data_IF_069336080001
#
_entry.id   IF_069336080001
#
_cell.length_a   1.000
_cell.length_b   1.000
_cell.length_c   1.000
_cell.angle_alpha   90.00
_cell.angle_beta   90.00
_cell.angle_gamma   90.00
#
_symmetry.space_group_name_H-M   'P 1'
#
loop_
_entity.id
_entity.type
_entity.pdbx_description
1 polymer ?
#
# COMPACT_ATOMS: atom_id res chain seq x y z
N UNK A 1 8.25 -15.93 -56.28
CA UNK A 1 9.22 -15.64 -56.65
C UNK A 1 10.05 -13.64 -56.35
N UNK A 2 9.11 -13.23 -57.83
CA UNK A 2 9.81 -11.74 -57.91
C UNK A 2 9.54 -10.90 -56.14
N UNK A 3 8.44 -11.21 -55.16
CA UNK A 3 8.60 -10.37 -54.07
C UNK A 3 9.72 -11.07 -53.10
N UNK A 4 10.16 -12.32 -53.13
CA UNK A 4 11.08 -12.78 -52.29
C UNK A 4 12.30 -12.15 -52.60
N UNK A 5 12.62 -12.02 -54.05
CA UNK A 5 14.19 -11.04 -54.37
C UNK A 5 14.15 -9.33 -54.02
N UNK A 6 12.78 -8.86 -53.73
CA UNK A 6 12.19 -7.50 -53.37
C UNK A 6 13.02 -7.28 -52.22
N UNK A 7 12.80 -8.43 -51.78
CA UNK A 7 12.88 -8.29 -49.40
C UNK A 7 13.94 -8.29 -49.45
N UNK A 8 14.85 -9.50 -50.02
CA UNK A 8 15.98 -10.00 -50.68
C UNK A 8 16.76 -8.80 -50.35
N UNK A 9 16.84 -7.96 -51.23
CA UNK A 9 17.42 -6.59 -51.62
C UNK A 9 18.00 -5.59 -50.61
N UNK A 10 17.31 -6.24 -49.58
CA UNK A 10 17.00 -5.01 -48.44
C UNK A 10 18.17 -5.77 -47.12
N UNK A 11 18.62 -6.93 -47.40
CA UNK A 11 19.25 -7.41 -46.09
C UNK A 11 20.86 -7.15 -46.70
N UNK A 12 21.28 -6.36 -45.84
CA UNK A 12 22.43 -5.25 -45.93
C UNK A 12 23.91 -5.72 -44.78
N UNK A 13 23.87 -6.87 -43.78
CA UNK A 13 25.15 -7.39 -43.42
C UNK A 13 24.62 -8.77 -43.23
N UNK A 14 26.49 -9.55 -43.05
CA UNK A 14 26.55 -10.93 -43.07
C UNK A 14 25.79 -11.75 -42.05
N UNK A 15 25.41 -11.25 -40.61
CA UNK A 15 24.54 -11.22 -39.74
C UNK A 15 23.18 -11.53 -39.70
N UNK A 16 22.70 -11.19 -40.85
CA UNK A 16 21.12 -10.87 -40.92
C UNK A 16 20.58 -12.44 -41.52
N UNK A 17 19.60 -12.87 -40.88
CA UNK A 17 18.49 -13.91 -41.62
C UNK A 17 18.41 -13.33 -42.98
N UNK A 18 18.31 -14.76 -43.40
CA UNK A 18 18.24 -14.52 -44.98
C UNK A 18 16.50 -15.02 -44.99
N UNK A 19 16.22 -14.26 -45.66
CA UNK A 19 14.39 -14.50 -46.15
C UNK A 19 14.07 -14.74 -47.22
N UNK A 20 13.93 -16.05 -46.80
CA UNK A 20 13.45 -17.30 -48.34
C UNK A 20 11.53 -17.63 -48.16
N UNK A 21 11.85 -18.07 -49.26
CA UNK A 21 10.20 -18.77 -49.93
C UNK A 21 10.83 -20.25 -49.10
N UNK A 22 10.07 -20.33 -48.11
CA UNK A 22 9.93 -21.80 -47.79
C UNK A 22 8.99 -22.88 -48.10
N UNK A 23 8.96 -23.79 -48.42
CA UNK A 23 8.06 -24.78 -49.16
C UNK A 23 6.85 -25.27 -48.23
N UNK A 24 5.74 -25.48 -48.32
CA UNK A 24 4.77 -25.48 -46.99
C UNK A 24 5.00 -26.76 -46.63
N UNK A 25 5.62 -27.56 -47.57
CA UNK A 25 5.55 -29.25 -47.35
C UNK A 25 6.92 -29.06 -46.09
N UNK A 26 7.60 -28.45 -45.71
CA UNK A 26 8.84 -28.32 -44.72
C UNK A 26 8.36 -27.89 -43.65
N UNK A 27 6.99 -27.14 -43.08
CA UNK A 27 6.29 -26.75 -42.26
C UNK A 27 5.16 -27.66 -41.56
N UNK A 28 5.66 -28.88 -40.22
CA UNK A 28 4.75 -29.38 -39.58
C UNK A 28 4.08 -28.95 -38.03
N UNK A 29 3.78 -29.96 -37.66
CA UNK A 29 3.05 -29.63 -35.99
C UNK A 29 2.51 -28.39 -35.96
N UNK A 30 1.79 -28.42 -36.62
CA UNK A 30 1.01 -26.73 -36.38
C UNK A 30 -0.02 -26.76 -35.91
N UNK A 31 -0.12 -25.89 -34.81
CA UNK A 31 -1.09 -25.81 -33.68
C UNK A 31 -1.55 -24.29 -33.70
N UNK A 32 -2.88 -24.47 -33.50
CA UNK A 32 -3.44 -23.01 -33.24
C UNK A 32 -3.25 -21.96 -31.96
N UNK A 33 -3.06 -21.13 -32.13
CA UNK A 33 -2.31 -19.84 -30.99
C UNK A 33 -3.13 -18.74 -31.17
N UNK A 34 -4.39 -18.35 -32.11
CA UNK A 34 -4.89 -17.53 -32.69
C UNK A 34 -5.29 -17.25 -33.65
N UNK A 35 -6.61 -16.78 -34.41
CA UNK A 35 -7.52 -17.09 -35.81
C UNK A 35 -6.75 -17.22 -36.84
N UNK A 36 -5.68 -16.44 -36.69
CA UNK A 36 -4.69 -15.99 -37.69
C UNK A 36 -3.34 -16.55 -37.54
N UNK A 37 -3.19 -16.69 -36.70
CA UNK A 37 -1.51 -17.42 -36.15
C UNK A 37 -1.21 -18.76 -35.62
N UNK A 38 -0.23 -19.71 -35.63
CA UNK A 38 -0.25 -20.82 -35.73
C UNK A 38 1.39 -21.05 -34.91
N UNK A 39 1.46 -21.99 -34.34
CA UNK A 39 3.10 -22.61 -34.06
C UNK A 39 3.11 -23.82 -34.68
N UNK A 40 4.14 -23.58 -35.25
CA UNK A 40 4.68 -24.90 -36.55
C UNK A 40 6.44 -25.55 -36.05
N UNK A 41 6.61 -26.29 -36.90
CA UNK A 41 8.53 -26.54 -36.90
C UNK A 41 8.39 -26.50 -38.50
N UNK A 42 9.62 -26.01 -38.32
CA UNK A 42 10.71 -25.57 -39.58
C UNK A 42 11.54 -27.83 -39.63
N UNK A 43 11.04 -27.93 -40.84
CA UNK A 43 12.26 -29.40 -40.90
C UNK A 43 13.67 -28.95 -41.03
N UNK A 44 14.33 -28.28 -41.94
CA UNK A 44 15.22 -27.75 -42.38
C UNK A 44 15.58 -26.47 -41.98
N UNK A 45 14.87 -25.51 -41.17
CA UNK A 45 15.73 -24.64 -40.34
C UNK A 45 16.63 -23.51 -41.58
N UNK A 46 16.38 -22.15 -40.75
CA UNK A 46 17.18 -21.15 -41.49
C UNK A 46 18.26 -22.25 -41.72
N UNK A 47 18.73 -21.13 -43.17
CA UNK A 47 20.37 -21.00 -43.50
C UNK A 47 20.71 -19.92 -42.65
N UNK A 48 22.31 -20.42 -42.41
CA UNK A 48 22.53 -19.26 -41.51
C UNK A 48 23.97 -19.37 -42.18
N UNK A 49 25.29 -18.54 -42.13
CA UNK A 49 26.97 -18.39 -42.37
C UNK A 49 27.77 -18.80 -41.67
N UNK A 50 28.48 -20.11 -41.43
CA UNK A 50 28.93 -20.57 -40.23
C UNK A 50 30.15 -20.07 -40.48
N UNK A 51 30.88 -18.79 -41.43
CA UNK A 51 32.15 -18.39 -41.20
C UNK A 51 32.98 -19.01 -42.87
N UNK A 52 32.35 -19.87 -43.29
CA UNK A 52 32.72 -20.22 -44.75
C UNK A 52 31.69 -20.74 -45.72
N UNK A 53 30.51 -21.19 -45.16
CA UNK A 53 29.29 -21.35 -46.45
C UNK A 53 28.26 -21.37 -45.75
N UNK A 54 26.82 -21.08 -46.38
CA UNK A 54 25.94 -21.16 -45.83
C UNK A 54 25.29 -22.40 -45.49
N UNK A 55 25.10 -23.18 -44.55
CA UNK A 55 24.61 -24.39 -44.33
C UNK A 55 23.17 -23.94 -43.37
N UNK A 56 22.43 -25.06 -43.04
CA UNK A 56 21.27 -25.16 -42.30
C UNK A 56 21.35 -26.10 -41.56
N UNK A 57 20.43 -25.30 -39.89
CA UNK A 57 20.55 -26.57 -39.12
C UNK A 57 19.26 -27.71 -38.85
N UNK A 58 19.65 -28.74 -39.10
CA UNK A 58 18.29 -30.20 -39.36
C UNK A 58 17.73 -30.69 -38.34
N UNK A 59 17.71 -29.55 -37.65
CA UNK A 59 16.39 -29.31 -36.19
C UNK A 59 15.69 -28.87 -36.49
N UNK A 60 14.39 -29.73 -36.22
CA UNK A 60 13.05 -29.25 -36.44
C UNK A 60 12.76 -27.72 -35.35
N UNK A 61 13.20 -26.20 -36.37
CA UNK A 61 13.08 -25.09 -35.54
C UNK A 61 11.86 -24.90 -35.20
N UNK A 62 11.10 -24.29 -33.92
CA UNK A 62 10.35 -23.93 -33.69
C UNK A 62 9.68 -22.44 -34.54
N UNK A 63 8.54 -22.23 -35.17
CA UNK A 63 8.62 -21.01 -36.19
C UNK A 63 6.96 -20.62 -35.40
N UNK A 64 6.59 -18.96 -35.75
CA UNK A 64 5.00 -18.99 -35.82
C UNK A 64 4.87 -18.58 -37.61
N UNK A 65 3.96 -19.07 -37.72
CA UNK A 65 2.91 -19.40 -38.96
C UNK A 65 1.89 -17.67 -38.79
N UNK A 66 1.63 -16.19 -39.99
CA UNK A 66 0.85 -15.77 -39.74
C UNK A 66 -0.01 -15.84 -41.26
N UNK A 67 -1.20 -16.58 -40.85
CA UNK A 67 -1.96 -16.05 -42.60
C UNK A 67 -1.92 -14.71 -42.69
N UNK A 68 -2.18 -14.53 -44.09
CA UNK A 68 -2.60 -13.42 -44.52
C UNK A 68 -4.00 -13.53 -45.02
N UNK A 69 -5.36 -13.60 -44.59
CA UNK A 69 -5.97 -14.42 -45.04
C UNK A 69 -7.53 -13.40 -45.67
N UNK A 70 -6.46 -12.01 -46.43
CA UNK A 70 -7.32 -11.11 -47.64
C UNK A 70 -6.53 -11.22 -48.62
N UNK A 71 -4.93 -11.83 -48.75
CA UNK A 71 -4.09 -11.90 -49.99
C UNK A 71 -4.08 -13.07 -50.50
N UNK A 72 -4.77 -12.80 -51.80
CA UNK A 72 -4.36 -14.25 -53.02
C UNK A 72 -3.29 -13.88 -53.80
N UNK A 73 -3.38 -12.59 -53.87
CA UNK A 73 -2.26 -12.00 -55.10
C UNK A 73 -0.97 -11.36 -54.36
N UNK A 74 0.02 -11.30 -54.88
CA UNK A 74 1.22 -10.59 -54.36
C UNK A 74 1.03 -8.89 -54.60
N UNK A 75 0.56 -8.12 -53.83
CA UNK A 75 0.41 -6.58 -54.26
C UNK A 75 1.45 -6.02 -53.36
N UNK A 76 1.72 -4.55 -53.63
CA UNK A 76 2.62 -3.86 -52.89
C UNK A 76 2.35 -3.77 -51.79
N UNK A 77 0.78 -3.79 -51.44
CA UNK A 77 0.70 -3.70 -50.26
C UNK A 77 1.13 -4.41 -49.07
N UNK A 78 1.10 -6.00 -49.50
CA UNK A 78 1.27 -6.97 -48.99
C UNK A 78 3.43 -6.93 -48.68
N UNK A 79 3.51 -6.56 -49.53
CA UNK A 79 4.80 -6.18 -49.29
C UNK A 79 5.51 -5.17 -48.46
N UNK A 80 4.41 -4.17 -48.36
CA UNK A 80 4.58 -3.09 -47.27
C UNK A 80 3.96 -4.01 -45.63
N UNK A 81 3.11 -4.57 -45.95
CA UNK A 81 2.97 -5.33 -44.54
C UNK A 81 3.93 -5.97 -44.12
N UNK A 82 4.51 -6.92 -45.56
CA UNK A 82 5.94 -7.52 -44.84
C UNK A 82 7.07 -7.22 -44.13
N UNK A 83 7.27 -5.83 -44.81
CA UNK A 83 8.45 -4.83 -44.33
C UNK A 83 8.09 -3.85 -42.89
N UNK A 84 6.96 -4.07 -42.96
CA UNK A 84 6.37 -3.61 -41.29
C UNK A 84 6.86 -4.39 -40.07
N UNK A 85 6.85 -5.77 -40.51
CA UNK A 85 7.45 -6.93 -39.46
C UNK A 85 8.49 -7.22 -39.56
N UNK A 86 9.27 -7.01 -40.93
CA UNK A 86 11.31 -7.28 -40.84
C UNK A 86 11.67 -6.24 -39.83
N UNK A 87 11.04 -4.98 -39.51
CA UNK A 87 12.02 -4.12 -38.94
C UNK A 87 11.39 -4.23 -36.99
N UNK A 88 10.55 -5.36 -37.09
CA UNK A 88 10.66 -5.51 -35.38
C UNK A 88 10.57 -6.77 -35.09
N UNK A 89 10.82 -7.57 -35.50
CA UNK A 89 10.89 -9.30 -35.28
C UNK A 89 11.58 -9.75 -36.65
N UNK A 90 12.09 -10.95 -35.94
CA UNK A 90 13.31 -11.80 -36.99
C UNK A 90 12.12 -12.52 -37.92
N UNK A 91 12.08 -12.49 -39.21
CA UNK A 91 11.56 -12.90 -40.27
C UNK A 91 12.43 -14.11 -41.04
N UNK A 92 11.75 -15.20 -40.46
CA UNK A 92 13.00 -16.33 -41.50
C UNK A 92 11.87 -16.01 -43.15
N UNK A 93 10.81 -15.88 -43.75
CA UNK A 93 10.47 -15.90 -44.84
C UNK A 93 8.96 -15.98 -45.06
N UNK A 94 8.47 -16.45 -46.38
CA UNK A 94 7.10 -16.35 -46.56
C UNK A 94 7.00 -17.80 -47.49
N UNK A 95 5.74 -18.18 -46.93
CA UNK A 95 5.14 -19.35 -47.71
C UNK A 95 3.54 -19.54 -48.33
N UNK A 96 3.11 -20.45 -49.06
CA UNK A 96 1.54 -20.57 -49.60
C UNK A 96 1.52 -21.68 -49.14
N UNK A 97 -0.13 -21.29 -48.38
CA UNK A 97 -0.69 -22.65 -48.00
C UNK A 97 -1.27 -23.19 -49.47
N UNK A 98 -1.00 -24.70 -49.58
CA UNK A 98 -1.54 -25.07 -50.80
C UNK A 98 -3.09 -25.00 -51.31
N UNK A 99 -3.43 -25.31 -49.64
CA UNK A 99 -5.35 -25.57 -49.65
C UNK A 99 -6.13 -24.07 -50.10
N UNK A 100 -5.28 -23.45 -49.28
CA UNK A 100 -6.10 -22.05 -49.00
C UNK A 100 -5.56 -20.88 -49.97
N UNK A 101 -4.61 -21.43 -50.68
CA UNK A 101 -3.77 -20.42 -51.51
C UNK A 101 -3.43 -19.04 -50.27
N UNK A 102 -3.60 -18.90 -49.33
CA UNK A 102 -3.44 -17.70 -48.52
C UNK A 102 -1.73 -17.96 -48.50
N UNK A 103 -1.28 -16.62 -48.56
CA UNK A 103 0.42 -16.30 -48.04
C UNK A 103 0.74 -16.70 -46.58
N UNK A 104 1.54 -16.92 -45.78
CA UNK A 104 2.01 -17.23 -44.71
C UNK A 104 3.17 -16.63 -44.40
N UNK A 105 3.26 -15.54 -43.74
CA UNK A 105 4.85 -14.75 -42.62
C UNK A 105 5.27 -15.99 -41.47
N UNK A 106 6.77 -16.08 -41.81
CA UNK A 106 7.27 -17.21 -41.11
C UNK A 106 8.13 -16.51 -40.09
N UNK A 107 7.98 -16.61 -38.77
CA UNK A 107 8.74 -15.74 -37.55
C UNK A 107 9.74 -16.85 -37.01
N UNK A 108 10.20 -16.48 -36.19
CA UNK A 108 11.27 -17.35 -35.46
C UNK A 108 10.57 -17.20 -34.23
N UNK A 109 10.03 -18.72 -34.12
CA UNK A 109 9.73 -19.01 -32.61
C UNK A 109 9.70 -18.67 -31.10
N UNK A 110 11.23 -17.96 -30.88
CA UNK A 110 11.92 -17.70 -29.91
C UNK A 110 11.86 -16.14 -29.64
N UNK A 111 11.83 -15.59 -30.48
CA UNK A 111 11.38 -13.95 -30.82
C UNK A 111 10.03 -13.37 -30.41
N UNK A 112 8.85 -14.36 -31.48
CA UNK A 112 7.78 -13.92 -31.31
C UNK A 112 6.96 -14.61 -30.05
N UNK A 113 7.82 -15.19 -28.87
CA UNK A 113 7.16 -15.74 -27.72
C UNK A 113 7.40 -14.45 -26.97
N UNK A 114 8.26 -12.88 -26.97
CA UNK A 114 8.26 -11.94 -26.32
C UNK A 114 7.38 -10.89 -26.76
N UNK A 115 6.10 -10.95 -27.69
CA UNK A 115 5.06 -10.13 -28.58
C UNK A 115 3.98 -10.57 -27.86
N UNK A 116 2.72 -10.07 -27.62
CA UNK A 116 1.41 -10.36 -27.43
C UNK A 116 0.75 -10.84 -29.31
N UNK A 117 0.45 -12.20 -29.25
CA UNK A 117 -0.24 -12.25 -30.52
C UNK A 117 -1.23 -12.02 -30.60
N UNK A 118 -1.92 -11.15 -30.06
CA UNK A 118 -3.24 -10.26 -30.86
C UNK A 118 -3.36 -9.04 -31.05
N UNK A 119 -2.42 -8.25 -29.99
CA UNK A 119 -2.08 -7.11 -30.19
C UNK A 119 -1.08 -6.27 -30.86
N UNK A 120 -0.01 -7.14 -31.28
CA UNK A 120 1.28 -6.97 -32.01
C UNK A 120 2.35 -6.03 -31.10
N UNK A 121 1.70 -6.00 -30.07
CA UNK A 121 3.07 -5.23 -28.79
C UNK A 121 3.72 -5.80 -27.79
N UNK A 122 4.98 -5.67 -27.48
CA UNK A 122 5.41 -6.55 -26.62
C UNK A 122 4.42 -6.71 -24.98
N UNK A 123 4.40 -8.16 -24.63
CA UNK A 123 4.09 -8.28 -23.23
C UNK A 123 3.99 -7.22 -22.04
N UNK A 124 2.89 -6.62 -21.69
CA UNK A 124 3.03 -5.51 -20.34
C UNK A 124 3.24 -6.80 -19.35
N UNK A 125 3.41 -7.92 -19.22
CA UNK A 125 4.03 -9.13 -18.55
C UNK A 125 4.25 -10.04 -19.22
N UNK A 126 5.86 -10.05 -19.57
CA UNK A 126 6.22 -11.42 -20.93
C UNK A 126 6.12 -13.09 -19.90
N UNK A 127 6.39 -12.98 -18.89
CA UNK A 127 6.82 -14.04 -17.90
C UNK A 127 5.11 -14.44 -17.47
N UNK A 128 4.01 -13.98 -17.86
CA UNK A 128 2.24 -14.29 -18.28
C UNK A 128 1.74 -14.14 -19.34
N UNK A 129 2.87 -13.60 -20.45
CA UNK A 129 2.02 -13.75 -21.45
C UNK A 129 0.56 -13.18 -21.74
N UNK A 130 0.65 -11.88 -21.17
CA UNK A 130 -0.29 -10.90 -20.81
C UNK A 130 0.29 -9.27 -21.35
N UNK A 131 -0.80 -8.93 -22.10
CA UNK A 131 -0.90 -7.43 -23.02
C UNK A 131 -2.13 -6.96 -22.53
N UNK A 132 -1.72 -5.61 -21.99
CA UNK A 132 -2.56 -4.89 -21.82
C UNK A 132 -3.54 -4.21 -22.76
N UNK A 133 -3.03 -4.02 -23.81
CA UNK A 133 -4.31 -3.73 -25.02
C UNK A 133 -4.70 -5.01 -25.49
N UNK A 134 -4.53 -6.11 -25.46
CA UNK A 134 -5.01 -7.22 -25.52
C UNK A 134 -6.13 -7.35 -24.56
N UNK A 135 -6.06 -7.42 -23.38
CA UNK A 135 -7.09 -7.40 -22.22
C UNK A 135 -8.29 -5.90 -22.49
N UNK A 136 -7.89 -4.91 -22.52
CA UNK A 136 -8.64 -3.80 -22.81
C UNK A 136 -9.86 -4.06 -23.71
N UNK A 137 -9.27 -4.76 -24.74
CA UNK A 137 -10.39 -5.25 -25.61
C UNK A 137 -11.19 -6.27 -25.35
N UNK A 138 -10.16 -6.99 -25.10
CA UNK A 138 -11.03 -8.64 -24.59
C UNK A 138 -12.61 -8.06 -23.30
N UNK A 139 -12.02 -6.96 -22.62
CA UNK A 139 -13.03 -6.58 -21.73
C UNK A 139 -14.54 -5.92 -22.48
N UNK A 140 -13.75 -4.78 -23.33
CA UNK A 140 -14.57 -4.39 -24.55
C UNK A 140 -15.87 -4.87 -24.83
N UNK A 141 -15.32 -6.05 -25.37
CA UNK A 141 -16.17 -6.97 -26.15
C UNK A 141 -17.22 -8.06 -25.21
N UNK A 142 -16.55 -8.43 -24.44
CA UNK A 142 -17.10 -9.16 -23.13
C UNK A 142 -18.23 -8.42 -22.19
N UNK A 143 -18.36 -7.05 -22.39
CA UNK A 143 -19.14 -6.29 -21.25
C UNK A 143 -20.84 -6.47 -21.38
N UNK A 144 -21.06 -6.82 -23.12
CA UNK A 144 -22.24 -7.26 -22.74
C UNK A 144 -23.03 -8.33 -21.76
N UNK A 145 -22.07 -9.19 -21.13
CA UNK A 145 -22.84 -10.09 -20.09
C UNK A 145 -23.09 -9.75 -19.02
N UNK A 146 -22.42 -8.21 -18.50
CA UNK A 146 -22.24 -7.91 -17.20
C UNK A 146 -23.56 -6.65 -16.96
N UNK A 147 -24.11 -6.31 -17.60
CA UNK A 147 -25.01 -4.98 -17.38
C UNK A 147 -25.90 -4.90 -15.71
N UNK A 148 -25.91 -3.61 -15.54
CA UNK A 148 -26.44 -3.06 -14.04
C UNK A 148 -27.88 -2.69 -14.60
N UNK A 149 -28.01 -3.05 -15.72
CA UNK A 149 -29.49 -2.11 -16.32
C UNK A 149 -29.54 -0.51 -16.34
N UNK A 150 -28.39 -0.14 -15.77
CA UNK A 150 -28.23 1.30 -15.40
C UNK A 150 -27.30 1.99 -16.05
N UNK A 151 -27.30 2.48 -17.44
CA UNK A 151 -26.31 3.09 -18.25
C UNK A 151 -24.94 4.00 -17.85
N UNK A 152 -25.32 4.27 -16.63
CA UNK A 152 -24.40 5.61 -15.57
C UNK A 152 -23.82 4.65 -15.07
N UNK A 153 -23.85 3.48 -14.82
CA UNK A 153 -23.52 2.60 -13.56
C UNK A 153 -22.33 1.51 -14.62
N UNK A 154 -22.87 1.60 -15.62
CA UNK A 154 -22.15 0.44 -16.78
C UNK A 154 -21.09 1.50 -17.31
N UNK A 155 -21.34 2.90 -17.59
CA UNK A 155 -20.17 3.41 -17.58
C UNK A 155 -19.17 3.77 -16.84
N UNK A 156 -19.25 3.56 -15.45
CA UNK A 156 -18.44 3.71 -14.15
C UNK A 156 -17.71 2.37 -14.02
N UNK A 157 -18.09 1.34 -14.73
CA UNK A 157 -17.69 -0.30 -14.48
C UNK A 157 -16.65 0.64 -15.83
N UNK A 158 -17.02 0.50 -16.89
CA UNK A 158 -16.13 0.45 -17.66
C UNK A 158 -14.87 1.41 -17.86
N UNK A 159 -14.95 2.62 -17.13
CA UNK A 159 -13.76 3.66 -17.04
C UNK A 159 -12.94 3.07 -15.98
N UNK A 160 -13.66 2.40 -14.72
CA UNK A 160 -12.33 1.50 -13.78
C UNK A 160 -11.61 0.65 -14.38
N UNK A 161 -12.41 -0.20 -15.47
CA UNK A 161 -12.20 -1.39 -15.93
C UNK A 161 -11.11 -1.23 -16.82
N UNK A 162 -10.90 -0.14 -17.28
CA UNK A 162 -10.20 0.50 -18.53
C UNK A 162 -8.25 0.75 -17.91
N UNK A 163 -8.67 0.64 -16.61
CA UNK A 163 -7.54 1.54 -15.63
C UNK A 163 -6.41 -0.13 -15.46
N UNK A 164 -7.14 -0.89 -15.41
CA UNK A 164 -6.13 -2.10 -15.43
C UNK A 164 -4.94 -1.86 -16.11
N UNK A 165 -3.57 -2.73 -15.28
CA UNK A 165 -2.49 -2.28 -15.90
C UNK A 165 -1.46 -3.74 -15.41
N UNK A 166 -1.86 -4.95 -15.06
CA UNK A 166 -1.15 -6.21 -14.99
C UNK A 166 -2.11 -6.87 -14.23
N UNK A 167 -1.29 -8.58 -14.68
CA UNK A 167 -2.55 -9.61 -14.94
C UNK A 167 -2.99 -9.88 -12.95
N UNK A 168 -2.08 -9.35 -12.29
CA UNK A 168 -2.90 -9.73 -10.66
C UNK A 168 -3.97 -8.74 -10.78
N UNK A 169 -4.16 -8.06 -11.74
CA UNK A 169 -5.56 -6.68 -11.03
C UNK A 169 -6.55 -7.29 -10.99
N UNK A 170 -6.96 -7.03 -10.08
CA UNK A 170 -9.19 -7.58 -10.39
C UNK A 170 -9.35 -6.88 -11.23
N UNK A 171 -10.58 -7.74 -11.84
CA UNK A 171 -11.52 -7.16 -13.23
C UNK A 171 -12.79 -6.85 -12.28
N UNK A 172 -12.75 -5.40 -12.43
CA UNK A 172 -14.33 -4.45 -11.51
C UNK A 172 -15.21 -4.59 -12.31
N UNK A 173 -16.67 -5.12 -11.97
CA UNK A 173 -17.44 -5.72 -12.50
C UNK A 173 -19.08 -5.11 -11.53
N UNK A 174 -19.69 -5.53 -12.14
CA UNK A 174 -21.28 -5.47 -12.00
C UNK A 174 -21.52 -7.16 -10.67
N UNK A 175 -22.22 -6.82 -9.24
CA UNK A 175 -22.30 -7.95 -9.00
C UNK A 175 -23.25 -8.38 -8.83
N UNK A 176 -24.41 -9.26 -9.42
CA UNK A 176 -25.59 -9.50 -8.91
C UNK A 176 -25.84 -9.53 -7.33
N UNK A 177 -26.61 -9.38 -6.99
CA UNK A 177 -27.07 -8.96 -5.06
C UNK A 177 -26.89 -10.39 -4.53
N UNK A 178 -27.65 -11.49 -5.78
CA UNK A 178 -28.28 -12.91 -5.24
C UNK A 178 -26.97 -13.39 -5.11
N UNK A 179 -25.70 -13.13 -5.49
CA UNK A 179 -24.20 -13.71 -5.36
C UNK A 179 -23.72 -13.67 -4.02
N UNK A 180 -24.58 -12.55 -2.95
CA UNK A 180 -24.09 -12.21 -1.91
C UNK A 180 -24.79 -12.81 -0.56
N UNK A 181 -23.72 -13.46 -0.08
CA UNK A 181 -24.98 -14.04 0.89
C UNK A 181 -23.97 -13.82 2.36
N UNK A 182 -24.66 -14.55 3.24
CA UNK A 182 -24.01 -14.77 4.68
C UNK A 182 -23.87 -13.20 5.36
N UNK A 183 -24.60 -11.77 4.99
CA UNK A 183 -24.25 -10.70 5.30
C UNK A 183 -24.59 -10.71 6.67
N UNK A 184 -23.43 -10.00 7.17
CA UNK A 184 -23.17 -9.51 8.98
C UNK A 184 -22.88 -7.83 8.92
N UNK A 185 -24.18 -7.24 10.03
CA UNK A 185 -23.65 -5.54 9.83
C UNK A 185 -22.40 -5.72 10.87
N UNK A 186 -21.38 -4.61 10.14
CA UNK A 186 -20.33 -4.29 10.72
C UNK A 186 -20.56 -2.85 11.96
N UNK A 187 -20.98 -1.79 10.78
CA UNK A 187 -21.39 -0.81 11.14
C UNK A 187 -22.69 -0.71 10.35
N UNK A 188 -23.42 1.03 10.59
CA UNK A 188 -24.36 1.40 10.16
C UNK A 188 -24.99 1.20 8.39
N UNK A 189 -23.26 1.53 7.57
CA UNK A 189 -23.38 1.17 6.19
C UNK A 189 -22.29 0.45 5.83
N UNK A 190 -21.60 -0.39 6.69
CA UNK A 190 -20.46 -1.22 6.50
C UNK A 190 -20.80 -3.04 7.10
N UNK A 191 -21.04 -3.87 6.05
CA UNK A 191 -21.17 -4.81 6.29
C UNK A 191 -19.92 -5.63 5.79
N UNK A 192 -19.98 -7.24 6.04
CA UNK A 192 -19.31 -8.48 6.16
C UNK A 192 -20.25 -9.48 5.30
N UNK A 193 -20.24 -10.25 4.37
CA UNK A 193 -20.17 -10.79 3.30
C UNK A 193 -19.61 -11.87 2.80
N UNK A 194 -20.14 -13.28 1.88
CA UNK A 194 -19.60 -13.83 1.06
C UNK A 194 -20.13 -13.93 -0.32
N UNK A 195 -19.18 -13.82 -1.16
CA UNK A 195 -19.66 -14.13 -2.59
C UNK A 195 -19.36 -14.81 -3.05
N UNK A 196 -20.32 -15.85 -3.70
CA UNK A 196 -20.32 -16.86 -4.54
C UNK A 196 -19.16 -17.06 -5.41
N UNK A 197 -19.34 -16.59 -6.23
CA UNK A 197 -18.85 -16.46 -7.86
C UNK A 197 -17.49 -16.39 -7.40
N UNK A 198 -17.08 -15.09 -6.27
CA UNK A 198 -15.68 -14.44 -6.74
C UNK A 198 -15.34 -13.61 -7.47
N UNK A 199 -13.98 -13.11 -7.56
CA UNK A 199 -13.38 -12.37 -8.34
C UNK A 199 -13.10 -13.22 -9.54
N UNK A 200 -13.13 -12.35 -10.56
CA UNK A 200 -12.51 -12.69 -11.62
C UNK A 200 -10.90 -12.39 -11.90
N UNK A 201 -9.93 -13.78 -12.35
CA UNK A 201 -8.62 -12.86 -11.92
C UNK A 201 -7.81 -13.98 -13.53
N UNK A 202 -6.55 -13.47 -14.40
CA UNK A 202 -6.00 -14.20 -15.33
C UNK A 202 -5.56 -15.11 -14.87
N UNK A 203 -5.42 -16.22 -14.97
CA UNK A 203 -4.83 -17.75 -14.65
C UNK A 203 -3.77 -17.80 -15.60
N UNK A 204 -3.25 -17.18 -16.98
CA UNK A 204 -2.18 -17.09 -17.53
C UNK A 204 -3.01 -17.75 -19.32
N UNK A 205 -4.14 -18.45 -19.35
CA UNK A 205 -4.81 -18.56 -20.14
C UNK A 205 -6.08 -17.77 -20.28
N UNK A 206 -6.97 -17.79 -19.63
CA UNK A 206 -7.86 -17.00 -19.71
C UNK A 206 -8.37 -16.46 -18.09
N UNK A 207 -9.14 -15.47 -18.15
CA UNK A 207 -9.95 -15.38 -17.06
C UNK A 207 -10.93 -16.18 -16.44
N UNK A 208 -10.65 -16.62 -15.18
CA UNK A 208 -11.54 -17.88 -14.39
C UNK A 208 -12.07 -17.42 -13.00
N UNK A 209 -12.87 -17.77 -12.22
CA UNK A 209 -13.50 -17.80 -11.36
C UNK A 209 -13.13 -18.58 -10.28
N UNK A 210 -13.01 -18.38 -8.80
CA UNK A 210 -12.27 -19.78 -8.25
C UNK A 210 -13.71 -19.64 -7.03
N UNK A 211 -14.46 -21.00 -7.44
CA UNK A 211 -16.29 -21.13 -6.97
C UNK A 211 -16.01 -21.19 -5.14
N UNK A 212 -14.86 -20.61 -4.64
CA UNK A 212 -14.93 -20.75 -3.28
C UNK A 212 -15.37 -19.44 -2.88
N UNK A 213 -16.95 -19.03 -2.10
CA UNK A 213 -17.24 -18.37 -1.64
C UNK A 213 -16.54 -17.45 -0.88
N UNK A 214 -15.62 -16.14 -1.57
CA UNK A 214 -15.14 -14.83 -1.18
C UNK A 214 -15.63 -14.44 -0.04
N UNK A 215 -14.25 -13.75 1.22
CA UNK A 215 -15.18 -13.09 2.18
C UNK A 215 -14.82 -11.71 1.53
N UNK A 216 -15.85 -10.72 1.18
CA UNK A 216 -16.33 -9.45 0.86
C UNK A 216 -16.69 -8.49 1.85
N UNK A 217 -15.93 -7.21 2.04
CA UNK A 217 -16.51 -6.05 2.67
C UNK A 217 -17.63 -5.27 1.69
N UNK A 218 -18.66 -4.64 2.71
CA UNK A 218 -19.80 -4.28 1.49
C UNK A 218 -19.58 -2.68 1.93
N UNK A 219 -19.52 -1.84 1.51
CA UNK A 219 -19.81 -0.42 1.69
C UNK A 219 -21.21 -0.08 1.14
N UNK A 220 -22.37 0.10 2.18
CA UNK A 220 -23.53 0.58 1.47
C UNK A 220 -23.28 1.72 0.85
N UNK A 221 -23.89 2.73 -0.08
CA UNK A 221 -23.77 4.03 -0.63
C UNK A 221 -25.10 4.77 -0.92
N UNK A 222 -25.62 5.38 0.50
CA UNK A 222 -26.83 5.95 1.04
C UNK A 222 -27.03 7.36 0.21
N UNK A 223 -28.12 7.28 -0.56
CA UNK A 223 -28.07 8.80 -1.14
C UNK A 223 -27.00 8.98 -2.65
N UNK A 224 -26.30 7.98 -3.06
CA UNK A 224 -25.17 8.40 -3.47
C UNK A 224 -25.06 9.24 -5.44
N UNK A 225 -26.24 8.53 -6.00
CA UNK A 225 -26.33 8.74 -7.20
C UNK A 225 -25.36 9.75 -7.99
N UNK A 226 -25.13 10.84 -7.57
CA UNK A 226 -24.43 11.81 -8.08
C UNK A 226 -22.85 11.85 -7.23
N UNK A 227 -22.26 11.04 -6.64
CA UNK A 227 -20.96 11.18 -5.89
C UNK A 227 -20.47 9.31 -6.13
N UNK A 228 -21.02 8.76 -6.62
CA UNK A 228 -20.67 7.32 -6.48
C UNK A 228 -18.65 7.09 -7.37
N UNK A 229 -18.46 7.75 -8.54
CA UNK A 229 -17.12 7.83 -8.87
C UNK A 229 -16.16 8.37 -8.16
N UNK A 230 -16.76 9.09 -7.18
CA UNK A 230 -15.50 9.98 -6.49
C UNK A 230 -15.11 9.08 -5.49
N UNK A 231 -16.58 8.37 -4.57
CA UNK A 231 -16.23 7.46 -3.18
C UNK A 231 -15.29 5.85 -4.12
N UNK A 232 -15.94 5.65 -5.08
CA UNK A 232 -14.69 4.49 -5.65
C UNK A 232 -13.68 5.03 -5.60
N UNK A 233 -13.21 5.86 -6.49
CA UNK A 233 -11.79 6.97 -6.61
C UNK A 233 -11.06 6.95 -5.11
N UNK A 234 -11.99 7.08 -4.24
CA UNK A 234 -10.97 7.51 -3.34
C UNK A 234 -10.55 6.04 -2.48
N UNK A 235 -11.13 4.88 -2.60
CA UNK A 235 -11.12 3.52 -2.06
C UNK A 235 -10.08 2.98 -2.86
N UNK A 236 -9.83 3.26 -4.57
CA UNK A 236 -9.21 2.51 -5.78
C UNK A 236 -7.87 2.64 -5.16
N UNK A 237 -7.39 3.66 -4.89
CA UNK A 237 -6.14 4.48 -4.64
C UNK A 237 -5.45 3.13 -3.49
N UNK A 238 -6.37 2.80 -2.47
CA UNK A 238 -5.48 2.06 -1.44
C UNK A 238 -6.37 0.57 -1.09
N UNK A 239 -7.51 0.56 -1.74
CA UNK A 239 -7.65 -1.07 -1.56
C UNK A 239 -8.47 -1.50 -3.32
N UNK A 240 -8.24 -3.31 -3.10
CA UNK A 240 -9.08 -3.91 -4.19
C UNK A 240 -10.32 -3.44 -3.74
N UNK A 241 -10.96 -2.91 -5.07
CA UNK A 241 -12.54 -3.26 -4.85
C UNK A 241 -12.86 -4.18 -5.94
N UNK A 242 -13.75 -5.06 -5.99
CA UNK A 242 -13.83 -6.60 -7.12
C UNK A 242 -15.29 -5.98 -7.67
N UNK A 243 -16.19 -4.94 -7.02
CA UNK A 243 -17.45 -3.92 -8.21
C UNK A 243 -18.38 -3.50 -6.95
N UNK A 244 -19.71 -3.47 -8.08
CA UNK A 244 -20.29 -2.90 -7.14
C UNK A 244 -21.82 -3.34 -7.43
N UNK A 245 -22.65 -3.76 -6.14
CA UNK A 245 -24.13 -4.12 -6.58
C UNK A 245 -25.05 -3.56 -5.87
N UNK A 246 -26.32 -3.98 -5.94
CA UNK A 246 -27.31 -2.48 -6.15
C UNK A 246 -28.16 -3.89 -5.00
N UNK A 247 -28.60 -3.08 -3.66
CA UNK A 247 -29.80 -3.86 -2.99
C UNK A 247 -30.97 -3.66 -3.82
N UNK A 248 -31.78 -4.96 -3.86
CA UNK A 248 -32.76 -4.81 -4.86
C UNK A 248 -34.06 -4.20 -4.24
N UNK A 249 -34.59 -3.96 -2.53
CA UNK A 249 -35.12 -3.46 -1.63
C UNK A 249 -35.13 -2.37 -1.56
N UNK A 250 -34.19 -1.50 -1.59
CA UNK A 250 -33.55 -0.38 -1.21
C UNK A 250 -33.25 0.64 -2.15
N UNK A 251 -33.10 0.24 -3.68
CA UNK A 251 -31.90 0.52 -4.38
C UNK A 251 -30.93 1.28 -4.06
N UNK A 252 -30.45 1.12 -2.86
CA UNK A 252 -28.70 1.24 -2.34
C UNK A 252 -28.08 0.41 -2.93
N UNK A 253 -26.79 1.28 -3.93
CA UNK A 253 -25.66 0.91 -4.14
C UNK A 253 -24.71 0.31 -3.20
N UNK A 254 -23.86 -0.36 -3.58
CA UNK A 254 -23.10 -1.03 -2.30
C UNK A 254 -21.62 -1.46 -3.01
N UNK A 255 -20.54 -0.86 -2.77
CA UNK A 255 -19.45 -0.91 -2.94
C UNK A 255 -18.69 -2.69 -2.24
N UNK A 256 -18.57 -3.44 -3.23
CA UNK A 256 -17.69 -4.74 -2.63
C UNK A 256 -16.34 -4.82 -2.62
N UNK A 257 -15.70 -4.95 -1.37
CA UNK A 257 -14.35 -4.60 -1.44
C UNK A 257 -13.64 -6.08 -1.23
N UNK A 258 -11.86 -6.57 -1.23
CA UNK A 258 -11.38 -7.03 -0.15
C UNK A 258 -11.18 -7.35 0.98
N UNK A 259 -11.90 -8.06 1.46
CA UNK A 259 -11.83 -8.19 3.07
C UNK A 259 -10.61 -8.39 3.64
N UNK A 260 -9.50 -9.39 2.82
CA UNK A 260 -8.30 -9.38 3.96
C UNK A 260 -7.44 -8.09 3.28
N UNK A 261 -7.52 -7.38 2.28
CA UNK A 261 -6.67 -5.86 2.48
C UNK A 261 -7.72 -4.69 3.36
N UNK A 262 -9.02 -4.67 3.37
CA UNK A 262 -9.83 -4.35 4.76
C UNK A 262 -9.33 -4.14 5.87
N UNK A 263 -8.98 -5.38 6.32
CA UNK A 263 -8.77 -5.35 8.32
C UNK A 263 -7.27 -5.13 8.36
N UNK A 264 -6.59 -5.29 7.14
CA UNK A 264 -5.52 -4.28 7.37
C UNK A 264 -5.39 -3.00 7.69
N UNK A 265 -6.06 -2.24 7.19
CA UNK A 265 -6.36 -0.73 6.66
C UNK A 265 -7.01 -0.08 8.16
N UNK A 266 -8.30 -0.60 7.95
CA UNK A 266 -9.45 -0.34 9.20
C UNK A 266 -9.88 -1.09 10.28
N UNK A 267 -10.20 -0.36 11.20
CA UNK A 267 -10.19 -1.00 12.44
C UNK A 267 -11.41 -1.77 12.69
N UNK A 268 -11.63 -3.20 12.81
CA UNK A 268 -12.67 -4.18 12.83
C UNK A 268 -13.73 -3.61 13.82
N UNK A 269 -13.68 -2.67 15.13
CA UNK A 269 -14.44 -2.41 16.09
C UNK A 269 -15.39 -0.66 15.76
N UNK A 270 -15.14 0.06 14.92
CA UNK A 270 -15.20 0.89 14.60
C UNK A 270 -15.23 1.86 12.93
N UNK A 271 -14.49 0.85 12.61
CA UNK A 271 -14.33 1.04 10.73
C UNK A 271 -13.35 2.29 10.68
N UNK A 272 -13.04 3.21 11.06
CA UNK A 272 -11.49 4.35 10.90
C UNK A 272 -10.78 3.63 10.40
N UNK A 273 -9.80 4.16 9.93
CA UNK A 273 -8.29 3.99 9.22
C UNK A 273 -7.68 4.00 10.84
N UNK A 274 -6.32 2.90 10.64
CA UNK A 274 -5.53 2.63 11.81
C UNK A 274 -4.44 3.78 11.53
N UNK A 275 -4.53 4.75 12.49
CA UNK A 275 -3.29 5.15 12.36
C UNK A 275 -1.86 4.71 12.42
N UNK A 276 -1.79 3.30 12.78
CA UNK A 276 -0.86 2.79 12.67
C UNK A 276 -1.05 1.28 12.26
N UNK A 277 -1.03 1.05 10.81
CA UNK A 277 -1.60 -0.16 10.42
C UNK A 277 -0.86 -1.68 11.01
N UNK A 278 0.01 -1.41 11.13
CA UNK A 278 1.40 -2.70 11.86
C UNK A 278 0.74 -3.04 13.29
N UNK A 279 0.91 -1.87 14.08
CA UNK A 279 -0.12 -2.31 15.30
C UNK A 279 -1.36 -2.40 16.11
N UNK A 280 -2.04 -2.35 14.65
CA UNK A 280 -3.25 -2.17 14.78
C UNK A 280 -4.07 -0.99 15.50
N UNK A 281 -3.25 0.14 15.46
CA UNK A 281 -3.26 1.32 16.58
C UNK A 281 -4.53 2.20 15.83
N UNK A 282 -5.78 2.50 16.39
CA UNK A 282 -7.40 2.96 16.18
C UNK A 282 -7.27 4.17 17.44
N UNK A 283 -7.20 5.51 16.89
CA UNK A 283 -7.48 7.06 17.73
C UNK A 283 -8.38 6.72 18.22
N UNK A 284 -9.64 6.50 17.74
CA UNK A 284 -10.72 6.64 18.15
C UNK A 284 -11.31 5.70 19.00
N UNK A 285 -10.64 4.37 19.05
CA UNK A 285 -10.67 3.44 19.97
C UNK A 285 -10.45 3.59 21.19
N UNK A 286 -8.64 4.16 20.86
CA UNK A 286 -7.95 4.26 22.55
C UNK A 286 -8.35 5.44 23.40
N UNK A 287 -9.22 6.21 22.39
CA UNK A 287 -9.98 7.63 23.53
C UNK A 287 -10.88 7.00 23.81
N UNK A 288 -11.98 6.26 23.26
CA UNK A 288 -13.43 5.21 23.61
C UNK A 288 -12.52 4.53 25.30
N UNK A 289 -11.30 3.86 25.08
CA UNK A 289 -11.14 3.55 26.01
C UNK A 289 -10.86 4.20 27.53
N UNK A 290 -9.68 4.99 27.06
CA UNK A 290 -9.37 5.70 28.16
C UNK A 290 -10.26 6.81 28.70
N UNK A 291 -11.95 6.66 27.61
CA UNK A 291 -12.53 7.36 28.69
C UNK A 291 -13.03 6.43 29.68
N UNK A 292 -13.20 5.12 29.27
CA UNK A 292 -13.92 4.36 29.69
C UNK A 292 -13.05 3.68 31.35
N UNK A 293 -12.07 4.22 31.43
CA UNK A 293 -11.05 3.87 32.27
C UNK A 293 -10.68 4.96 33.25
N UNK A 294 -11.36 6.32 32.89
CA UNK A 294 -11.00 7.89 33.83
C UNK A 294 -10.87 7.14 35.18
N UNK A 295 -12.06 5.98 35.89
CA UNK A 295 -12.39 6.12 37.33
C UNK A 295 -10.88 5.47 37.65
N UNK A 296 -10.10 4.79 37.06
CA UNK A 296 -8.75 4.48 37.88
C UNK A 296 -8.11 5.34 37.89
N UNK A 297 -7.86 6.51 37.61
CA UNK A 297 -6.78 7.64 37.23
C UNK A 297 -7.31 8.67 38.48
N UNK A 298 -8.16 8.38 39.30
CA UNK A 298 -8.99 9.77 40.04
C UNK A 298 -7.81 9.90 41.10
N UNK A 299 -7.45 11.45 41.20
CA UNK A 299 -6.70 11.84 42.36
C UNK A 299 -7.45 12.35 43.58
N UNK A 300 -8.69 11.86 43.51
CA UNK A 300 -9.96 12.66 44.44
C UNK A 300 -10.07 14.30 44.45
N UNK A 301 -9.13 14.83 43.29
CA UNK A 301 -9.28 16.75 42.91
C UNK A 301 -9.74 16.59 41.28
N UNK A 302 -11.21 17.16 41.52
CA UNK A 302 -11.56 17.74 40.13
C UNK A 302 -11.42 18.61 39.15
N UNK A 303 -10.09 19.42 39.49
CA UNK A 303 -9.20 19.91 38.47
C UNK A 303 -8.61 19.10 37.87
N UNK A 304 -7.54 18.27 38.86
CA UNK A 304 -6.40 17.04 38.52
C UNK A 304 -7.03 16.36 37.63
N UNK A 305 -8.04 15.79 37.62
CA UNK A 305 -8.75 14.72 36.79
C UNK A 305 -8.80 14.67 35.46
N UNK A 306 -9.61 16.58 35.49
CA UNK A 306 -10.14 17.28 34.55
C UNK A 306 -8.61 17.47 33.24
N UNK A 307 -7.40 18.06 34.32
CA UNK A 307 -6.37 17.49 33.67
C UNK A 307 -5.70 16.45 32.80
N UNK A 308 -5.65 15.34 33.91
CA UNK A 308 -5.34 13.76 33.10
C UNK A 308 -6.47 13.55 32.64
N UNK A 309 -7.76 13.89 31.99
CA UNK A 309 -8.63 13.46 30.74
C UNK A 309 -8.22 14.30 29.67
N UNK A 310 -7.83 15.45 29.68
CA UNK A 310 -7.82 16.90 28.27
C UNK A 310 -6.21 16.22 28.21
N UNK A 311 -4.98 16.06 29.13
CA UNK A 311 -4.20 15.13 28.31
C UNK A 311 -3.89 13.74 27.70
N UNK A 312 -4.67 13.11 28.66
CA UNK A 312 -5.35 11.56 27.77
C UNK A 312 -5.93 11.57 26.24
N UNK A 313 -6.50 12.53 25.92
CA UNK A 313 -7.58 13.00 24.73
C UNK A 313 -6.16 13.57 23.63
N UNK A 314 -5.23 14.18 24.05
CA UNK A 314 -4.67 14.31 23.27
C UNK A 314 -3.79 13.74 21.92
N UNK A 315 -3.31 12.30 22.61
CA UNK A 315 -2.76 11.07 21.78
C UNK A 315 -3.53 10.82 20.27
N UNK A 316 -2.45 10.60 19.60
CA UNK A 316 -2.44 10.49 18.23
C UNK A 316 -1.98 9.53 17.38
N UNK A 317 -0.80 9.09 18.02
CA UNK A 317 0.11 8.32 17.97
C UNK A 317 0.23 6.97 18.82
N UNK A 318 0.62 5.79 18.43
CA UNK A 318 0.80 4.43 19.04
C UNK A 318 1.62 4.65 19.99
N UNK A 319 2.93 5.54 19.77
CA UNK A 319 3.68 5.91 20.48
C UNK A 319 3.86 6.55 22.12
N UNK A 320 2.66 7.38 22.08
CA UNK A 320 2.50 8.71 22.82
C UNK A 320 2.33 7.70 24.27
N UNK A 321 3.02 9.11 24.85
CA UNK A 321 2.72 8.77 26.57
C UNK A 321 1.23 8.45 27.06
N UNK A 322 0.65 7.63 28.05
CA UNK A 322 -0.39 7.56 28.58
C UNK A 322 -0.43 8.85 29.86
N UNK A 323 -0.45 10.01 30.17
CA UNK A 323 -0.60 10.74 30.95
C UNK A 323 -1.73 9.91 32.30
N UNK A 324 -1.07 9.79 32.95
CA UNK A 324 -1.53 8.92 34.32
C UNK A 324 -1.42 9.50 35.95
N UNK A 325 -2.66 9.70 36.68
CA UNK A 325 -2.26 9.70 37.80
C UNK A 325 -1.69 8.62 38.53
N UNK A 326 -0.70 8.83 39.29
CA UNK A 326 0.39 7.84 39.66
C UNK A 326 0.49 7.87 41.01
N UNK A 327 -0.26 6.76 41.89
CA UNK A 327 0.05 6.57 43.13
C UNK A 327 1.55 6.69 43.99
N UNK A 328 1.38 7.56 44.98
CA UNK A 328 2.69 7.65 45.75
C UNK A 328 3.84 6.52 45.94
N UNK A 329 2.80 5.97 46.66
CA UNK A 329 3.60 4.35 47.07
C UNK A 329 4.10 3.41 45.78
N UNK A 330 3.41 3.90 44.70
CA UNK A 330 4.05 3.15 43.51
C UNK A 330 5.79 3.85 43.43
N UNK A 331 6.08 4.78 43.64
CA UNK A 331 7.85 4.98 43.99
C UNK A 331 8.75 4.56 45.24
N UNK A 332 9.54 4.09 44.85
CA UNK A 332 10.74 3.39 45.87
C UNK A 332 12.16 4.19 45.42
N UNK A 333 13.15 3.64 46.29
CA UNK A 333 14.62 4.09 46.13
C UNK A 333 14.54 5.86 45.77
N UNK A 334 13.23 6.43 46.83
CA UNK A 334 13.66 8.11 46.78
C UNK A 334 14.65 8.74 46.83
N UNK A 335 15.52 9.79 45.85
CA UNK A 335 16.74 10.23 46.38
C UNK A 335 16.52 11.88 45.94
N UNK A 336 16.72 12.99 46.50
CA UNK A 336 17.27 14.17 46.02
C UNK A 336 18.60 14.15 45.05
N UNK A 337 17.72 14.89 43.61
CA UNK A 337 18.67 15.19 42.60
C UNK A 337 19.60 16.52 42.31
N UNK A 338 18.12 17.03 42.89
CA UNK A 338 18.97 18.76 42.98
C UNK A 338 17.98 19.70 43.57
N UNK A 339 17.74 20.97 43.76
CA UNK A 339 16.93 21.88 44.62
C UNK A 339 17.32 23.01 44.31
N UNK A 340 16.14 24.00 43.75
CA UNK A 340 16.34 25.08 43.19
C UNK A 340 15.58 26.07 44.09
N UNK A 341 15.26 27.19 43.86
CA UNK A 341 14.41 28.04 44.49
C UNK A 341 12.72 28.01 44.54
N UNK A 342 12.02 26.96 43.63
CA UNK A 342 10.89 26.89 43.08
C UNK A 342 10.43 25.48 43.34
N UNK A 343 11.37 24.98 43.43
CA UNK A 343 11.65 23.56 43.28
C UNK A 343 12.39 22.32 43.62
N UNK A 344 11.77 21.21 44.54
CA UNK A 344 13.15 20.27 44.32
C UNK A 344 12.88 18.45 43.78
N UNK A 345 13.77 18.59 43.03
CA UNK A 345 13.76 16.92 42.15
C UNK A 345 14.22 16.10 42.44
N UNK A 346 13.42 14.82 42.64
CA UNK A 346 14.21 13.60 43.15
C UNK A 346 14.04 12.62 42.62
N UNK A 347 14.84 11.57 42.25
CA UNK A 347 15.01 10.28 41.44
C UNK A 347 14.42 9.27 42.39
N UNK A 348 13.50 8.68 41.27
CA UNK A 348 12.72 7.25 41.83
C UNK A 348 12.17 6.32 40.82
N UNK A 349 12.36 4.93 41.60
CA UNK A 349 11.76 3.86 41.02
C UNK A 349 10.59 3.46 40.62
N UNK A 350 9.47 3.99 39.66
CA UNK A 350 8.40 3.27 39.72
C UNK A 350 8.02 2.12 39.46
N UNK A 351 7.51 1.81 40.35
CA UNK A 351 7.15 0.22 40.29
C UNK A 351 6.48 -0.59 39.02
N UNK A 352 4.90 -0.18 39.28
CA UNK A 352 4.79 -0.61 37.87
C UNK A 352 5.07 0.41 36.73
N UNK A 353 5.18 1.20 36.26
CA UNK A 353 6.22 1.97 34.74
C UNK A 353 5.10 2.48 34.30
N UNK A 354 5.10 3.30 32.85
CA UNK A 354 4.40 4.10 32.03
C UNK A 354 3.50 2.88 31.06
N UNK A 355 2.32 2.88 31.17
CA UNK A 355 1.82 2.46 29.76
C UNK A 355 1.95 2.38 28.69
N UNK A 356 2.26 1.69 27.70
CA UNK A 356 2.74 1.57 26.29
C UNK A 356 1.50 0.31 25.72
N UNK A 357 1.13 1.14 24.27
CA UNK A 357 0.69 0.12 23.39
C UNK A 357 1.65 -1.08 23.01
N UNK A 358 1.14 -2.90 23.33
CA UNK A 358 1.79 -3.20 22.85
C UNK A 358 0.99 -4.17 21.97
N UNK A 359 0.51 -3.82 20.21
CA UNK A 359 -0.29 -4.40 19.44
C UNK A 359 -1.43 -4.71 20.01
N UNK A 360 -1.64 -5.21 20.54
CA UNK A 360 -3.11 -5.80 20.89
C UNK A 360 -3.88 -5.12 22.49
N UNK A 361 -3.01 -5.07 23.20
CA UNK A 361 -3.25 -4.47 24.56
C UNK A 361 -2.31 -3.35 25.15
N UNK A 362 -2.69 -2.62 26.02
CA UNK A 362 -1.94 -2.08 26.76
C UNK A 362 -0.98 -2.95 27.59
N UNK A 363 0.06 -2.54 28.23
CA UNK A 363 0.98 -3.10 28.64
C UNK A 363 2.41 -2.18 29.33
N UNK A 364 2.98 -2.35 30.93
CA UNK A 364 3.30 -1.48 31.68
C UNK A 364 5.19 -2.02 31.36
N UNK A 365 5.91 -0.76 31.31
CA UNK A 365 7.51 -0.65 31.54
C UNK A 365 7.81 -0.50 32.95
N UNK A 366 7.71 -1.65 33.85
CA UNK A 366 8.10 -1.36 35.29
C UNK A 366 8.99 -1.39 35.62
N UNK A 367 9.77 -0.89 36.78
CA UNK A 367 10.63 -0.39 37.59
C UNK A 367 11.01 0.94 36.63
N UNK A 368 10.58 1.35 35.94
CA UNK A 368 11.11 2.49 35.16
C UNK A 368 11.76 3.44 36.20
N UNK A 369 13.40 3.93 36.12
CA UNK A 369 13.64 5.51 36.42
C UNK A 369 13.05 6.44 36.35
N UNK A 370 11.99 7.34 37.18
CA UNK A 370 11.52 8.31 36.73
C UNK A 370 12.08 9.59 37.75
N UNK A 371 12.00 11.04 37.39
CA UNK A 371 12.41 12.49 37.78
C UNK A 371 10.69 12.57 38.97
N UNK A 372 10.63 12.75 39.99
CA UNK A 372 10.03 13.80 40.58
C UNK A 372 10.04 15.10 40.72
N UNK A 373 9.54 15.91 40.18
CA UNK A 373 9.32 17.59 39.99
C UNK A 373 8.12 17.93 40.93
N UNK A 374 8.69 17.91 42.81
CA UNK A 374 7.86 18.31 43.14
C UNK A 374 8.36 20.23 43.57
N UNK A 375 6.82 20.31 43.08
CA UNK A 375 6.70 22.06 43.42
C UNK A 375 6.17 22.30 45.41
N UNK A 376 6.99 23.44 45.79
CA UNK A 376 6.99 24.12 46.89
C UNK A 376 5.53 24.95 47.06
N UNK A 377 5.09 24.66 48.19
CA UNK A 377 3.70 24.75 48.78
C UNK A 377 2.76 24.55 47.14
N UNK A 378 3.07 23.60 46.32
CA UNK A 378 1.41 23.21 45.60
C UNK A 378 0.38 22.70 45.85
N UNK A 379 -0.13 22.58 47.29
CA UNK A 379 -1.29 22.67 47.65
C UNK A 379 -2.53 22.85 47.46
N UNK A 380 -2.20 24.55 47.19
CA UNK A 380 -3.19 24.79 46.36
C UNK A 380 -2.60 24.99 44.74
N UNK A 381 -3.61 24.32 44.06
CA UNK A 381 -3.37 23.97 42.82
C UNK A 381 -3.64 25.75 41.43
N UNK A 382 -2.75 26.40 41.70
CA UNK A 382 -2.44 27.29 40.74
C UNK A 382 -2.52 27.26 38.82
N UNK A 383 -3.22 27.87 38.81
CA UNK A 383 -3.33 28.08 37.08
C UNK A 383 -1.57 27.92 36.36
N UNK A 384 -0.59 28.59 37.19
CA UNK A 384 0.69 28.50 36.73
C UNK A 384 0.96 26.89 36.76
N UNK A 385 0.69 25.94 38.04
CA UNK A 385 1.08 24.68 37.55
C UNK A 385 0.40 23.87 36.88
N UNK A 386 -1.04 24.47 36.55
CA UNK A 386 -1.74 23.32 35.24
C UNK A 386 -0.84 23.98 33.78
N UNK A 387 -0.78 24.87 33.86
CA UNK A 387 -0.20 25.71 32.81
C UNK A 387 1.36 25.14 32.07
N UNK A 388 2.08 24.65 33.47
CA UNK A 388 3.02 23.92 33.33
C UNK A 388 2.88 22.84 32.91
N UNK A 389 2.26 21.91 33.42
CA UNK A 389 2.01 20.26 33.09
C UNK A 389 1.94 20.30 31.91
N UNK A 390 0.69 21.08 31.20
CA UNK A 390 0.07 21.12 29.69
C UNK A 390 0.66 21.88 28.45
N UNK A 391 2.68 22.32 28.90
CA UNK A 391 3.49 22.66 27.77
C UNK A 391 4.52 21.14 27.58
N UNK A 392 4.00 20.40 28.82
CA UNK A 392 4.86 19.00 28.76
C UNK A 392 3.95 18.25 27.11
N UNK A 393 5.03 17.76 26.68
CA UNK A 393 4.61 16.59 25.72
C UNK A 393 4.37 15.58 25.59
N UNK A 394 3.26 14.33 25.21
CA UNK A 394 3.42 13.65 25.56
C UNK A 394 3.41 12.89 24.22
N UNK A 395 4.00 13.37 23.19
CA UNK A 395 3.81 12.87 21.96
C UNK A 395 5.81 12.03 22.16
N UNK A 396 5.76 10.99 21.35
CA UNK A 396 6.82 10.41 21.45
C UNK A 396 7.42 10.03 19.99
N UNK A 397 7.05 10.99 19.58
CA UNK A 397 7.24 10.77 18.13
C UNK A 397 8.82 11.08 17.35
N UNK A 398 9.33 11.64 17.72
CA UNK A 398 10.98 12.07 17.54
C UNK A 398 11.97 11.17 17.62
N UNK A 399 11.96 10.15 18.72
CA UNK A 399 13.12 10.19 19.03
C UNK A 399 13.03 8.32 18.81
N UNK A 400 13.98 7.86 17.50
CA UNK A 400 14.78 6.67 17.03
C UNK A 400 15.82 6.57 18.58
N UNK A 401 16.76 7.76 18.47
CA UNK A 401 17.50 8.14 19.27
C UNK A 401 17.25 8.65 20.72
N UNK A 402 17.56 8.63 21.95
CA UNK A 402 17.26 8.86 23.22
C UNK A 402 17.98 10.99 23.08
N UNK A 403 17.37 11.42 22.02
CA UNK A 403 17.42 12.52 21.84
C UNK A 403 16.10 13.51 21.75
N UNK A 404 15.15 13.33 22.71
CA UNK A 404 14.50 14.13 22.68
C UNK A 404 14.82 15.69 23.30
N UNK A 405 14.45 16.51 22.42
CA UNK A 405 15.11 17.94 23.50
C UNK A 405 14.33 18.40 24.82
N UNK A 406 13.44 18.04 24.68
CA UNK A 406 12.06 18.19 26.27
C UNK A 406 12.01 16.83 26.18
N UNK A 407 12.66 16.84 27.94
CA UNK A 407 11.70 16.21 28.74
C UNK A 407 10.36 15.51 28.82
N UNK A 408 10.27 14.16 28.41
CA UNK A 408 8.88 13.52 28.52
C UNK A 408 8.03 13.79 29.80
N UNK A 409 6.51 13.78 30.01
CA UNK A 409 5.99 13.70 31.17
C UNK A 409 5.30 12.39 30.79
N UNK A 410 5.23 11.71 32.42
CA UNK A 410 4.55 10.54 32.40
C UNK A 410 3.06 10.37 32.94
N UNK A 411 3.21 12.01 34.13
CA UNK A 411 1.94 12.32 34.95
C UNK A 411 1.92 12.86 35.76
N UNK A 412 0.68 13.00 36.77
CA UNK A 412 1.00 13.84 38.19
C UNK A 412 0.75 12.80 39.39
N UNK A 413 1.50 12.86 40.44
CA UNK A 413 1.58 12.26 42.11
C UNK A 413 0.66 13.44 42.64
N UNK A 414 1.14 13.24 43.80
CA UNK A 414 0.51 13.78 45.11
C UNK A 414 1.72 13.12 46.28
N UNK A 415 2.56 14.41 47.08
CA UNK A 415 3.11 13.54 48.59
C UNK A 415 1.87 13.21 49.38
N UNK A 416 1.59 11.93 50.02
CA UNK A 416 0.82 12.08 51.14
C UNK A 416 0.93 12.75 52.39
N UNK A 417 2.05 13.46 52.89
CA UNK A 417 2.33 13.77 53.78
C UNK A 417 2.16 15.57 53.56
N UNK A 418 2.97 15.93 52.36
CA UNK A 418 3.49 17.51 52.33
C UNK A 418 1.92 17.99 51.33
N UNK A 419 0.98 16.83 51.05
CA UNK A 419 0.13 17.26 50.30
C UNK A 419 0.44 18.17 48.79
N UNK A 420 1.86 18.32 48.51
CA UNK A 420 2.63 18.73 47.28
C UNK A 420 1.76 17.79 45.96
N UNK A 421 1.44 18.59 44.52
CA UNK A 421 2.07 17.62 43.77
C UNK A 421 3.14 17.81 43.21
N UNK A 422 3.31 16.66 42.71
CA UNK A 422 4.68 16.12 41.80
C UNK A 422 4.23 15.55 40.33
N UNK A 423 5.06 16.51 39.33
CA UNK A 423 5.26 15.99 38.41
C UNK A 423 6.08 14.66 38.00
N UNK A 424 5.37 13.81 37.32
CA UNK A 424 6.27 13.01 37.09
C UNK A 424 6.81 12.90 35.57
N UNK A 425 8.39 12.93 35.90
CA UNK A 425 8.91 12.98 34.30
C UNK A 425 10.18 12.25 34.10
N UNK A 426 10.48 12.32 32.92
CA UNK A 426 11.72 11.43 32.25
C UNK A 426 12.80 11.30 33.01
N UNK A 427 13.35 10.42 33.59
CA UNK A 427 14.72 10.79 34.30
C UNK A 427 15.88 11.17 33.01
N UNK A 428 16.78 11.59 33.16
CA UNK A 428 17.67 12.47 32.55
C UNK A 428 19.03 11.38 33.32
N UNK A 429 19.30 10.51 32.98
CA UNK A 429 20.50 9.31 33.21
C UNK A 429 21.85 10.31 33.49
N UNK A 430 22.47 11.37 32.51
CA UNK A 430 23.13 11.91 32.49
C UNK A 430 23.42 13.36 33.09
N UNK A 431 22.34 13.38 33.94
CA UNK A 431 22.61 14.94 34.89
C UNK A 431 22.29 15.86 34.05
N UNK A 432 22.65 16.88 35.10
CA UNK A 432 22.68 18.25 34.20
C UNK A 432 24.36 18.40 33.56
N UNK A 433 23.69 19.40 32.69
CA UNK A 433 24.87 19.69 31.45
C UNK A 433 26.14 20.03 32.14
N UNK A 434 26.04 20.81 33.00
CA UNK A 434 27.48 21.76 33.61
C UNK A 434 28.22 20.67 34.25
N UNK A 435 27.68 19.32 34.99
CA UNK A 435 28.18 18.70 35.71
C UNK A 435 28.68 17.76 34.79
N UNK A 436 27.96 17.41 33.49
CA UNK A 436 28.38 16.44 32.50
C UNK A 436 29.65 17.43 31.89
N UNK A 437 29.58 18.39 31.42
CA UNK A 437 30.72 18.88 30.87
C UNK A 437 31.98 19.17 31.53
N UNK A 438 32.09 19.31 32.86
CA UNK A 438 32.98 19.46 34.52
C UNK A 438 33.71 18.26 33.84
N UNK A 439 32.84 16.98 33.85
CA UNK A 439 33.25 15.84 33.76
C UNK A 439 34.21 15.39 32.81
N UNK A 440 33.77 15.87 31.46
CA UNK A 440 33.65 15.20 30.28
C UNK A 440 34.31 16.31 28.83
N UNK A 441 35.20 17.17 29.58
CA UNK A 441 35.24 18.73 28.87
C UNK A 441 36.46 18.49 28.06
N UNK A 442 37.75 17.17 28.37
CA UNK A 442 38.87 17.07 27.62
C UNK A 442 38.31 15.78 26.52
N UNK A 443 37.27 15.04 26.33
CA UNK A 443 36.61 14.20 25.26
C UNK A 443 35.35 14.96 24.29
N UNK A 444 35.33 16.56 25.02
CA UNK A 444 33.96 17.22 24.40
C UNK A 444 34.40 18.09 22.86
N UNK A 445 34.95 17.57 21.97
CA UNK A 445 35.24 17.54 20.82
C UNK A 445 34.20 18.45 20.20
N UNK A 446 34.60 19.55 18.87
CA UNK A 446 33.68 20.31 18.01
C UNK A 446 32.85 19.78 17.76
N UNK A 447 32.68 18.52 17.37
CA UNK A 447 31.59 17.74 16.76
C UNK A 447 30.17 17.73 17.64
N UNK A 448 30.85 17.17 18.89
CA UNK A 448 29.83 16.99 19.71
C UNK A 448 29.59 18.39 20.90
N UNK A 449 30.01 19.43 20.33
CA UNK A 449 29.79 20.42 21.19
C UNK A 449 28.63 21.26 19.78
N UNK A 450 29.04 21.36 18.72
CA UNK A 450 27.76 21.36 17.63
C UNK A 450 26.48 20.66 17.50
N UNK A 451 26.51 19.01 17.93
CA UNK A 451 25.49 18.57 18.39
C UNK A 451 24.57 18.74 19.30
N UNK A 452 25.12 19.04 20.59
CA UNK A 452 24.57 19.62 21.74
C UNK A 452 23.82 21.09 21.39
N UNK A 453 25.06 21.96 21.04
CA UNK A 453 23.89 23.26 20.60
C UNK A 453 23.19 23.06 19.33
N UNK A 454 23.18 22.04 18.70
CA UNK A 454 21.74 21.70 18.01
C UNK A 454 20.51 21.49 18.41
N UNK A 455 20.74 20.24 19.58
CA UNK A 455 19.69 19.87 20.04
C UNK A 455 19.04 20.68 21.13
N UNK A 456 20.09 21.96 21.47
CA UNK A 456 19.22 22.79 22.85
C UNK A 456 18.56 23.71 21.89
N UNK A 457 19.00 24.03 20.31
CA UNK A 457 18.32 25.08 19.44
C UNK A 457 16.66 24.59 18.98
N UNK A 458 16.64 22.99 18.67
CA UNK A 458 15.94 22.93 18.43
C UNK A 458 14.72 22.62 19.44
N UNK A 459 15.50 22.44 20.61
CA UNK A 459 14.79 22.21 22.09
C UNK A 459 13.89 23.48 21.84
N UNK A 460 14.75 24.47 22.02
CA UNK A 460 13.95 25.89 22.45
C UNK A 460 12.61 26.15 21.46
N UNK A 461 13.37 25.82 20.01
CA UNK A 461 12.06 26.23 19.05
C UNK A 461 10.87 25.50 19.06
N UNK A 462 11.30 23.97 19.51
CA UNK A 462 9.76 23.10 19.98
C UNK A 462 9.54 24.03 20.94
N UNK A 463 9.98 24.96 22.17
CA UNK A 463 9.20 25.72 23.33
C UNK A 463 8.62 26.58 22.06
N UNK A 464 9.19 27.49 21.80
CA UNK A 464 8.38 28.69 21.40
C UNK A 464 7.47 28.23 20.74
N UNK A 465 7.37 27.18 19.54
CA UNK A 465 5.85 27.01 18.87
C UNK A 465 5.10 26.81 19.55
N UNK A 466 4.97 26.02 20.48
CA UNK A 466 3.71 25.73 21.50
C UNK A 466 3.19 26.92 22.40
N UNK A 467 4.42 27.84 22.49
CA UNK A 467 3.70 28.94 23.25
C UNK A 467 3.21 29.63 22.55
N UNK A 468 3.49 29.82 21.38
CA UNK A 468 3.04 31.26 20.50
C UNK A 468 2.12 29.85 19.33
N UNK A 469 1.52 28.91 19.13
CA UNK A 469 0.24 28.43 18.53
C UNK A 469 -0.70 28.30 19.31
N UNK A 470 -1.04 28.73 20.30
CA UNK A 470 -2.40 28.53 20.57
C UNK A 470 -3.07 30.32 20.79
N UNK A 471 -2.57 31.12 19.78
CA UNK A 471 -2.96 32.19 19.22
C UNK A 471 -3.23 32.13 17.33
N UNK A 472 -3.29 31.28 16.78
CA UNK A 472 -3.57 31.10 15.25
C UNK A 472 -4.70 29.79 15.14
N UNK A 473 -5.78 29.43 15.56
CA UNK A 473 -6.51 28.49 14.79
C UNK A 473 -7.95 29.58 15.33
N UNK A 474 -8.49 30.44 14.48
CA UNK A 474 -9.87 31.74 14.20
C UNK A 474 -9.78 30.51 13.36
#
# INVERSE_FOLDING_TARGET
>A
MQSVNEVQLKINDYNDTIFEWIPYYQIVDIKDLSNTIYLAKWKDGPLYWNGKVYTRNLENKAIILKYLVNAQNITNELLDEIIAYYNKVEVYGISQDPDTKYYIIIFNGDQYLENCCVCEKYYTNAKRKWCKPCQINWLKVNFTNWTSENKQINNIIQEVQLKINDYNDTIFEWIPYYQIVDIKDLNNTIYSAKWKDGPLYWNGKAYTRNLENKAVILKYLVNAQNELLDEITAYYNNLQIYGISQKPSTEDYIVVLNQEQYIKIFCNKCTNKYVNTEYKWCEACQKSYLKKKFTNWTSDNKQIDRLIQVMQLKINDVKDIIFEWIPYNQFSDIKEIGKGGFARVYSAKWKDGPLYWNKKKYTRDSNKTVALKCLNNSQNISNKFLNEVEAYSINNLNNTDNSGEILKIFGISQNPDTKDYIMVLQHARGGNFNNWLNNNYKNFNWSYKLKVLNNIINGLKEIHQKQYGIKWRS
#
